data_IF_940152979885
#
_entry.id   IF_940152979885
#
_cell.length_a   1.000
_cell.length_b   1.000
_cell.length_c   1.000
_cell.angle_alpha   90.00
_cell.angle_beta   90.00
_cell.angle_gamma   90.00
#
_symmetry.space_group_name_H-M   'P 1'
#
loop_
_entity.id
_entity.type
_entity.pdbx_description
1 polymer ?
#
# COMPACT_ATOMS: atom_id res chain seq x y z
N UNK A 1 -2.72 -52.13 16.28
CA UNK A 1 -3.61 -52.18 15.50
C UNK A 1 -3.03 -52.53 13.65
N UNK A 2 -3.04 -53.88 13.23
CA UNK A 2 -2.48 -54.06 11.90
C UNK A 2 -3.01 -53.65 10.30
N UNK A 3 -3.91 -52.18 10.61
CA UNK A 3 -4.40 -51.94 9.16
C UNK A 3 -3.43 -51.11 8.91
N UNK A 4 -2.75 -51.19 7.58
CA UNK A 4 -2.16 -50.36 6.32
C UNK A 4 -2.66 -48.89 5.83
N UNK A 5 -2.80 -48.04 5.80
CA UNK A 5 -3.81 -47.73 4.81
C UNK A 5 -3.19 -47.68 3.32
N UNK A 6 -3.85 -47.55 2.44
CA UNK A 6 -3.48 -47.58 0.54
C UNK A 6 -3.26 -46.14 0.66
N UNK A 7 -2.27 -45.83 0.00
CA UNK A 7 -1.76 -44.21 -0.31
C UNK A 7 -2.47 -43.69 -1.42
N UNK A 8 -3.15 -44.45 -2.19
CA UNK A 8 -3.65 -44.24 -3.18
C UNK A 8 -4.95 -44.24 -2.94
N UNK A 9 -5.85 -44.67 -2.04
CA UNK A 9 -7.17 -44.90 -1.88
C UNK A 9 -7.07 -43.20 -0.89
N UNK A 10 -6.02 -43.29 -0.07
CA UNK A 10 -6.13 -42.40 1.06
C UNK A 10 -5.89 -41.03 -0.27
N UNK A 11 -4.98 -40.70 -1.08
CA UNK A 11 -5.36 -39.51 -2.21
C UNK A 11 -6.28 -39.43 -2.49
N UNK A 12 -7.42 -40.21 -2.92
CA UNK A 12 -8.43 -39.69 -3.23
C UNK A 12 -9.79 -38.99 -2.25
N UNK A 13 -9.10 -39.44 -1.12
CA UNK A 13 -10.11 -38.56 0.23
C UNK A 13 -9.30 -37.18 -0.10
N UNK A 14 -8.19 -37.11 -0.36
CA UNK A 14 -7.44 -35.44 0.03
C UNK A 14 -7.70 -35.31 -1.04
N UNK A 15 -7.85 -35.45 -2.49
CA UNK A 15 -8.61 -34.89 -3.55
C UNK A 15 -9.80 -34.27 -3.46
N UNK A 16 -10.91 -35.09 -3.03
CA UNK A 16 -12.22 -34.95 -2.85
C UNK A 16 -12.52 -33.84 -1.57
N UNK A 17 -11.74 -33.42 -0.75
CA UNK A 17 -11.53 -32.64 0.30
C UNK A 17 -10.96 -31.31 -0.55
N UNK A 18 -10.10 -31.20 -1.30
CA UNK A 18 -9.40 -30.29 -1.67
C UNK A 18 -10.16 -29.86 -2.63
N UNK A 19 -10.96 -30.33 -3.27
CA UNK A 19 -12.05 -30.32 -4.94
C UNK A 19 -13.22 -29.43 -4.28
N UNK A 20 -13.25 -30.00 -2.98
CA UNK A 20 -14.74 -29.44 -1.98
C UNK A 20 -14.28 -28.05 -1.63
N UNK A 21 -12.97 -28.06 -1.14
CA UNK A 21 -12.72 -26.26 -0.64
C UNK A 21 -12.55 -24.94 -1.98
N UNK A 22 -12.27 -25.95 -3.20
CA UNK A 22 -11.93 -25.08 -4.08
C UNK A 22 -13.67 -24.70 -4.91
N UNK A 23 -14.45 -25.74 -4.54
CA UNK A 23 -16.08 -25.40 -5.35
C UNK A 23 -16.69 -24.71 -4.09
N UNK A 24 -16.08 -24.58 -2.84
CA UNK A 24 -16.98 -23.88 -1.68
C UNK A 24 -16.47 -21.88 -1.56
N UNK A 25 -15.15 -21.87 -2.35
CA UNK A 25 -14.62 -20.77 -2.91
C UNK A 25 -15.40 -20.48 -4.06
N UNK A 26 -15.37 -21.07 -5.02
CA UNK A 26 -16.05 -20.69 -6.05
C UNK A 26 -17.56 -19.78 -5.78
N UNK A 27 -18.58 -21.15 -5.23
CA UNK A 27 -19.55 -20.31 -4.82
C UNK A 27 -19.60 -19.67 -4.13
N UNK A 28 -18.89 -19.25 -2.99
CA UNK A 28 -18.59 -17.87 -2.39
C UNK A 28 -18.66 -16.43 -2.87
N UNK A 29 -17.61 -16.65 -3.73
CA UNK A 29 -16.78 -15.91 -4.93
C UNK A 29 -18.06 -14.77 -5.39
N UNK A 30 -19.30 -16.16 -6.05
CA UNK A 30 -20.05 -15.91 -6.88
C UNK A 30 -20.76 -15.33 -5.87
N UNK A 31 -21.28 -15.63 -5.41
CA UNK A 31 -22.14 -14.73 -3.83
C UNK A 31 -21.46 -13.15 -3.66
N UNK A 32 -20.31 -13.35 -3.17
CA UNK A 32 -19.85 -11.93 -2.45
C UNK A 32 -19.84 -10.93 -4.25
N UNK A 33 -19.83 -11.39 -4.98
CA UNK A 33 -19.96 -10.60 -6.18
C UNK A 33 -21.27 -9.46 -6.78
N UNK A 34 -22.75 -10.43 -6.58
CA UNK A 34 -23.89 -10.14 -6.35
C UNK A 34 -23.98 -9.09 -5.29
N UNK A 35 -23.49 -9.33 -4.12
CA UNK A 35 -23.33 -8.43 -2.82
C UNK A 35 -22.86 -7.36 -3.35
N UNK A 36 -21.84 -7.67 -3.71
CA UNK A 36 -20.82 -6.24 -4.16
C UNK A 36 -21.49 -5.24 -5.37
N UNK A 37 -22.06 -5.77 -6.21
CA UNK A 37 -22.77 -5.05 -7.09
C UNK A 37 -24.12 -4.26 -6.74
N UNK A 38 -24.49 -4.88 -6.05
CA UNK A 38 -25.88 -4.33 -4.78
C UNK A 38 -25.44 -2.85 -4.01
N UNK A 39 -24.53 -3.56 -3.61
CA UNK A 39 -23.85 -2.02 -2.38
C UNK A 39 -23.29 -0.96 -3.49
N UNK A 40 -23.04 -1.08 -4.24
CA UNK A 40 -22.34 0.33 -4.69
C UNK A 40 -22.82 1.19 -6.16
N UNK A 41 -24.31 0.59 -5.60
CA UNK A 41 -25.30 1.32 -7.22
C UNK A 41 -25.81 2.44 -6.75
N UNK A 42 -25.64 3.25 -5.37
CA UNK A 42 -25.37 4.45 -5.34
C UNK A 42 -24.41 5.58 -4.82
N UNK A 43 -23.33 5.28 -5.64
CA UNK A 43 -21.85 5.87 -5.64
C UNK A 43 -22.22 7.20 -5.74
N UNK A 44 -21.93 8.23 -5.15
CA UNK A 44 -20.78 7.94 -4.51
C UNK A 44 -21.27 8.28 -2.43
N UNK A 45 -22.98 8.15 -2.51
CA UNK A 45 -24.17 8.33 -1.33
C UNK A 45 -23.01 6.86 -0.59
N UNK A 46 -23.21 7.74 0.74
CA UNK A 46 -22.76 6.67 1.95
C UNK A 46 -21.02 6.56 1.52
N UNK A 47 -20.11 7.78 0.98
CA UNK A 47 -18.87 7.25 0.97
C UNK A 47 -18.30 7.17 2.41
N UNK A 48 -18.07 7.91 3.51
CA UNK A 48 -17.89 7.75 5.15
C UNK A 48 -18.04 6.18 5.22
N UNK A 49 -19.32 5.91 5.70
CA UNK A 49 -19.60 4.24 5.81
C UNK A 49 -19.04 3.35 4.85
N UNK A 50 -18.63 3.58 3.69
CA UNK A 50 -18.02 2.79 2.86
C UNK A 50 -16.93 2.36 3.17
N UNK A 51 -15.93 3.91 3.67
CA UNK A 51 -14.88 4.03 4.21
C UNK A 51 -14.14 3.57 5.38
N UNK A 52 -15.33 3.63 6.31
CA UNK A 52 -15.47 2.77 7.49
C UNK A 52 -15.34 1.42 7.51
N UNK A 53 -15.94 1.18 6.57
CA UNK A 53 -16.64 -0.41 6.46
C UNK A 53 -15.45 -1.00 5.96
N UNK A 54 -14.25 -0.66 4.99
CA UNK A 54 -13.80 -1.04 4.35
C UNK A 54 -12.16 -0.70 5.62
N UNK A 55 -12.15 -0.25 6.65
CA UNK A 55 -11.02 -0.21 7.13
C UNK A 55 -11.26 -1.23 8.18
N UNK A 56 -12.34 -1.60 8.43
CA UNK A 56 -13.04 -2.45 9.29
C UNK A 56 -12.51 -3.69 8.37
N UNK A 57 -13.04 -3.90 7.18
CA UNK A 57 -12.47 -5.07 6.63
C UNK A 57 -10.82 -5.58 6.60
N UNK A 58 -9.22 -4.41 6.74
CA UNK A 58 -8.46 -4.38 6.43
C UNK A 58 -7.85 -4.48 7.96
N UNK A 59 -8.33 -3.81 8.57
CA UNK A 59 -8.39 -4.10 10.52
C UNK A 59 -7.20 -3.15 10.79
N UNK A 60 -6.63 -3.55 12.13
CA UNK A 60 -5.95 -2.86 12.31
C UNK A 60 -4.67 -2.75 11.85
N UNK A 61 -4.21 -1.20 12.19
CA UNK A 61 -4.66 -0.29 13.24
C UNK A 61 -5.60 0.36 12.07
N UNK A 62 -6.05 0.15 10.87
CA UNK A 62 -7.11 1.36 10.80
C UNK A 62 -8.47 2.07 11.31
N UNK A 63 -8.64 0.39 11.92
CA UNK A 63 -9.68 0.93 12.68
C UNK A 63 -9.92 1.65 14.35
N UNK A 64 -8.34 1.95 14.60
CA UNK A 64 -8.80 2.97 15.76
C UNK A 64 -8.74 4.46 15.05
N UNK A 65 -8.74 5.39 15.85
CA UNK A 65 -9.13 6.31 15.93
C UNK A 65 -7.15 7.16 15.22
N UNK A 66 -6.96 8.19 14.55
CA UNK A 66 -5.97 8.64 13.72
C UNK A 66 -5.34 9.29 15.20
N UNK A 67 -5.99 9.92 16.06
CA UNK A 67 -5.13 10.57 17.58
C UNK A 67 -4.76 11.70 16.43
N UNK A 68 -4.17 12.64 17.16
CA UNK A 68 -3.59 14.02 16.92
C UNK A 68 -2.07 13.81 15.87
N UNK A 69 -1.55 14.84 15.41
CA UNK A 69 -0.93 15.30 14.53
C UNK A 69 0.70 14.25 14.99
N UNK A 70 1.10 13.56 13.83
CA UNK A 70 2.05 12.80 14.04
C UNK A 70 3.30 13.95 14.32
N UNK A 71 4.60 13.62 15.10
CA UNK A 71 5.74 14.09 15.33
C UNK A 71 6.16 13.60 13.57
N UNK A 72 7.10 14.95 12.99
CA UNK A 72 7.58 14.91 11.94
C UNK A 72 9.35 15.05 12.36
N UNK A 73 10.07 14.30 12.15
CA UNK A 73 11.67 14.35 12.06
C UNK A 73 12.50 14.73 11.06
N UNK A 74 13.06 16.04 10.66
CA UNK A 74 13.42 15.86 9.33
C UNK A 74 15.41 16.15 9.36
N UNK A 75 16.16 15.32 8.47
CA UNK A 75 17.53 15.62 8.82
C UNK A 75 17.88 16.35 7.10
N UNK A 76 18.42 17.25 6.94
CA UNK A 76 18.64 17.73 5.83
C UNK A 76 19.74 16.75 5.61
N UNK A 77 19.46 16.06 3.58
CA UNK A 77 20.60 15.29 3.42
C UNK A 77 21.21 16.34 2.19
N UNK A 78 20.53 17.13 1.42
CA UNK A 78 20.94 18.08 0.05
C UNK A 78 20.53 19.47 -0.11
N UNK A 79 20.77 20.34 -0.49
CA UNK A 79 20.60 21.51 -1.07
C UNK A 79 20.90 22.01 -2.33
N UNK A 80 20.17 21.81 -3.34
CA UNK A 80 19.88 21.76 -4.87
C UNK A 80 18.83 22.74 -5.02
N UNK A 81 19.23 23.34 -6.41
CA UNK A 81 18.67 24.75 -6.87
C UNK A 81 17.70 24.90 -6.95
N UNK A 82 16.64 24.25 -7.27
CA UNK A 82 15.08 24.32 -6.98
C UNK A 82 14.27 23.68 -5.56
N UNK A 83 15.03 22.32 -5.30
CA UNK A 83 14.64 21.66 -4.07
C UNK A 83 15.46 21.97 -2.90
N UNK A 84 14.84 21.72 -1.42
CA UNK A 84 15.72 20.57 -0.86
C UNK A 84 15.57 19.44 -0.19
N UNK A 85 16.00 18.21 0.27
CA UNK A 85 16.38 17.01 0.11
C UNK A 85 16.15 16.49 1.27
N UNK A 86 15.39 16.18 2.33
CA UNK A 86 15.10 15.70 3.51
C UNK A 86 15.05 14.14 3.69
N UNK A 87 15.86 13.62 4.70
CA UNK A 87 15.25 12.02 5.32
C UNK A 87 14.46 12.78 6.52
N UNK A 88 13.59 11.69 6.55
CA UNK A 88 11.85 12.18 6.94
C UNK A 88 11.99 10.69 7.63
N UNK A 89 11.46 10.66 8.96
CA UNK A 89 10.50 9.97 10.10
C UNK A 89 9.60 10.53 10.45
N UNK A 90 8.30 9.60 10.47
CA UNK A 90 7.02 10.19 11.00
C UNK A 90 7.00 8.84 12.19
N UNK A 91 6.58 9.36 12.78
CA UNK A 91 6.04 8.65 14.29
C UNK A 91 4.15 8.28 13.74
N UNK A 92 4.34 7.53 12.69
CA UNK A 92 2.90 6.44 12.65
C UNK A 92 2.46 6.17 13.46
N UNK A 93 3.35 5.44 14.46
CA UNK A 93 2.02 4.40 15.77
C UNK A 93 3.27 4.84 16.74
N UNK A 94 2.75 4.41 17.90
CA UNK A 94 4.06 4.90 19.20
C UNK A 94 5.41 3.67 19.51
N UNK A 95 6.07 4.63 19.21
CA UNK A 95 7.65 3.77 18.98
C UNK A 95 8.05 3.12 17.76
N UNK A 96 7.26 3.71 16.59
CA UNK A 96 7.10 3.17 14.95
C UNK A 96 7.52 3.87 14.23
N UNK A 97 8.94 4.54 13.81
CA UNK A 97 9.15 5.57 12.97
C UNK A 97 9.14 5.11 11.72
N UNK A 98 8.34 5.73 10.36
CA UNK A 98 8.14 5.52 9.58
C UNK A 98 8.74 6.48 8.49
N UNK A 99 9.41 5.55 8.12
CA UNK A 99 11.05 6.46 6.99
C UNK A 99 10.64 6.86 5.42
N UNK A 100 11.02 8.02 5.10
CA UNK A 100 10.93 8.53 3.86
C UNK A 100 11.73 9.40 3.48
N UNK A 101 11.98 9.88 2.06
CA UNK A 101 12.43 11.09 1.47
C UNK A 101 11.53 12.59 0.85
N UNK A 102 11.76 13.38 1.89
CA UNK A 102 11.05 14.65 1.66
C UNK A 102 11.45 15.79 1.12
N UNK A 103 11.11 15.90 -0.62
CA UNK A 103 11.42 16.88 -1.38
C UNK A 103 10.50 18.00 -1.60
N UNK A 104 11.32 19.64 -0.54
CA UNK A 104 10.64 20.49 -0.54
C UNK A 104 10.89 21.56 -2.15
N UNK A 105 10.11 22.16 -2.44
CA UNK A 105 10.68 22.65 -3.80
C UNK A 105 10.70 24.63 -2.90
N UNK A 106 11.62 25.41 -3.63
CA UNK A 106 12.39 26.18 -3.16
C UNK A 106 11.29 27.53 -3.93
N UNK A 107 10.99 28.41 -3.62
CA UNK A 107 11.03 29.82 -3.92
C UNK A 107 8.96 30.31 -4.05
N UNK A 108 8.28 29.56 -3.74
CA UNK A 108 7.11 29.32 -3.48
C UNK A 108 6.50 29.13 -2.38
N UNK A 109 5.58 29.71 -1.20
CA UNK A 109 5.63 29.56 -0.15
C UNK A 109 4.67 28.08 0.31
N UNK A 110 3.42 27.99 -0.58
CA UNK A 110 2.45 26.72 -0.21
C UNK A 110 2.46 26.03 -1.44
N UNK A 111 2.78 24.85 -1.85
CA UNK A 111 2.39 24.07 -3.18
C UNK A 111 1.86 22.59 -2.10
N UNK A 112 1.49 22.19 -3.47
CA UNK A 112 0.88 21.00 -3.54
C UNK A 112 2.17 19.89 -2.65
N UNK A 113 1.43 18.39 -2.29
CA UNK A 113 2.15 17.63 -1.90
C UNK A 113 1.76 16.29 -2.95
N UNK A 114 2.83 15.67 -3.20
CA UNK A 114 2.57 14.28 -3.95
C UNK A 114 3.15 13.22 -3.44
N UNK A 115 2.87 12.40 -2.72
CA UNK A 115 3.21 10.86 -2.33
C UNK A 115 3.70 9.93 -3.60
N UNK A 116 5.13 9.89 -3.46
CA UNK A 116 5.52 8.89 -4.44
C UNK A 116 5.79 7.65 -4.28
N UNK A 117 5.11 6.67 -4.80
CA UNK A 117 5.19 5.54 -3.81
C UNK A 117 5.77 4.31 -4.62
N UNK A 118 7.00 3.37 -4.37
CA UNK A 118 7.59 2.50 -4.96
C UNK A 118 6.79 1.49 -4.88
N UNK A 119 6.90 0.40 -5.73
CA UNK A 119 6.45 -0.61 -5.96
C UNK A 119 7.33 -1.85 -5.44
N UNK A 120 7.15 -3.18 -5.47
CA UNK A 120 7.86 -4.50 -5.14
C UNK A 120 9.68 -4.49 -5.26
N UNK A 121 10.22 -4.63 -4.43
CA UNK A 121 11.79 -4.82 -4.96
C UNK A 121 12.29 -2.85 -4.76
N UNK A 122 11.25 -2.21 -4.62
CA UNK A 122 11.62 -0.80 -4.49
C UNK A 122 12.03 -0.22 -3.25
N UNK A 123 12.69 1.05 -3.38
CA UNK A 123 12.64 1.81 -2.00
C UNK A 123 12.91 3.29 -2.52
N UNK A 124 12.54 4.28 -1.76
CA UNK A 124 12.40 5.78 -1.73
C UNK A 124 13.70 6.47 -2.82
N UNK A 125 15.28 5.52 -2.25
CA UNK A 125 15.89 5.99 -3.40
C UNK A 125 16.35 5.72 -4.63
N UNK A 126 15.42 4.85 -4.82
CA UNK A 126 15.53 4.39 -6.02
C UNK A 126 14.39 4.83 -7.33
N UNK A 127 13.60 5.12 -6.71
CA UNK A 127 12.30 5.92 -7.21
C UNK A 127 12.41 6.99 -7.48
N UNK A 128 13.72 7.47 -6.50
CA UNK A 128 13.98 9.21 -6.63
C UNK A 128 15.31 9.18 -7.19
N UNK A 129 15.86 7.99 -7.94
CA UNK A 129 17.01 7.82 -8.59
C UNK A 129 18.52 8.53 -7.99
N UNK A 130 17.84 8.03 -6.69
CA UNK A 130 19.80 8.66 -5.87
C UNK A 130 20.46 7.51 -5.28
N UNK A 131 20.28 6.38 -5.97
CA UNK A 131 21.39 5.35 -5.92
C UNK A 131 21.71 4.83 -7.96
N UNK A 132 21.48 5.79 -8.38
CA UNK A 132 21.46 5.89 -9.99
C UNK A 132 19.95 5.88 -10.49
N UNK A 133 19.71 4.99 -11.94
CA UNK A 133 18.75 5.31 -12.79
C UNK A 133 18.26 3.54 -12.33
N UNK A 134 16.55 3.76 -12.43
CA UNK A 134 15.89 2.39 -12.56
C UNK A 134 15.00 2.32 -13.65
N UNK A 135 15.54 1.89 -14.89
CA UNK A 135 14.11 1.65 -15.69
C UNK A 135 12.85 1.51 -15.54
N UNK A 136 12.58 0.96 -14.34
CA UNK A 136 11.46 0.50 -13.83
C UNK A 136 10.54 1.57 -13.14
N UNK A 137 11.42 2.69 -12.61
CA UNK A 137 10.52 4.11 -12.17
C UNK A 137 10.74 4.90 -13.55
N UNK A 138 11.60 4.75 -14.15
CA UNK A 138 11.47 5.52 -15.46
C UNK A 138 11.42 7.19 -14.34
N UNK A 139 12.43 7.27 -13.32
CA UNK A 139 12.47 8.82 -12.47
C UNK A 139 11.51 9.17 -12.33
N UNK A 140 10.94 8.02 -11.84
CA UNK A 140 9.47 8.73 -11.32
C UNK A 140 9.43 10.11 -10.24
N UNK A 141 10.03 10.30 -9.59
CA UNK A 141 10.01 11.38 -8.27
C UNK A 141 10.45 12.43 -9.20
N UNK A 142 11.29 12.50 -9.70
CA UNK A 142 11.82 13.59 -10.36
C UNK A 142 11.08 13.95 -11.24
N UNK A 143 10.28 13.31 -12.09
CA UNK A 143 9.36 14.14 -12.98
C UNK A 143 8.39 14.61 -12.54
N UNK A 144 8.16 14.18 -11.14
CA UNK A 144 6.83 14.59 -10.40
C UNK A 144 7.02 16.14 -9.55
N UNK A 145 8.39 16.29 -9.34
CA UNK A 145 9.16 17.43 -8.92
C UNK A 145 8.94 18.21 -9.87
N UNK A 146 9.23 18.26 -10.81
CA UNK A 146 8.76 18.88 -12.49
C UNK A 146 7.94 19.59 -12.50
N UNK A 147 7.15 18.74 -11.50
CA UNK A 147 5.11 19.83 -11.60
C UNK A 147 5.32 20.73 -10.60
N UNK A 148 6.05 21.45 -10.07
CA UNK A 148 6.28 22.03 -9.14
C UNK A 148 5.65 21.82 -7.62
N UNK A 149 5.26 20.69 -7.48
CA UNK A 149 4.84 20.00 -6.34
C UNK A 149 5.62 19.90 -5.21
N UNK A 150 5.97 19.34 -3.94
CA UNK A 150 6.42 19.11 -2.60
C UNK A 150 5.92 17.30 -3.21
N UNK A 151 7.32 16.85 -2.84
CA UNK A 151 7.23 15.47 -3.22
C UNK A 151 7.60 14.53 -1.85
N UNK A 152 6.81 13.64 -1.22
CA UNK A 152 7.40 12.67 -0.03
C UNK A 152 7.40 11.59 -0.55
N UNK A 153 8.65 10.59 -0.66
CA UNK A 153 8.51 9.18 -1.18
C UNK A 153 8.96 8.42 0.10
N UNK A 154 7.62 7.77 0.55
CA UNK A 154 8.18 6.78 1.62
C UNK A 154 8.22 5.44 1.43
N UNK A 155 9.27 4.76 2.18
CA UNK A 155 9.40 3.35 2.73
C UNK A 155 8.54 2.21 3.21
N UNK A 156 8.04 1.44 2.12
CA UNK A 156 7.01 0.34 2.34
C UNK A 156 7.78 -0.60 2.84
N UNK A 157 7.36 -1.92 3.72
CA UNK A 157 8.12 -3.35 3.16
C UNK A 157 7.79 -3.90 2.21
N UNK A 158 8.70 -3.37 0.93
CA UNK A 158 8.31 -3.98 0.02
C UNK A 158 10.16 -3.86 -0.68
N UNK A 159 11.08 -3.28 0.02
CA UNK A 159 12.49 -3.65 -0.70
C UNK A 159 13.32 -4.80 -0.55
N UNK A 160 13.93 -5.18 -1.56
CA UNK A 160 15.24 -6.59 -1.25
C UNK A 160 15.74 -6.76 -0.05
N UNK A 161 15.95 -7.24 0.86
CA UNK A 161 16.62 -7.58 1.97
C UNK A 161 18.11 -7.86 1.40
N UNK A 162 18.22 -8.34 0.76
CA UNK A 162 20.07 -8.98 -0.14
C UNK A 162 20.80 -7.86 -0.25
N UNK A 163 20.09 -6.74 -1.05
CA UNK A 163 20.55 -6.23 -1.46
C UNK A 163 20.79 -4.66 -0.37
N UNK A 164 19.73 -4.63 0.40
CA UNK A 164 19.76 -3.47 1.33
C UNK A 164 20.21 -3.28 2.99
N UNK A 165 20.89 -5.13 3.10
CA UNK A 165 21.36 -5.70 4.01
C UNK A 165 20.26 -5.71 5.36
N UNK A 166 19.03 -5.10 5.31
CA UNK A 166 18.05 -5.39 6.08
C UNK A 166 16.89 -6.11 6.27
N UNK A 167 17.59 -7.50 6.33
CA UNK A 167 16.31 -8.94 5.87
C UNK A 167 14.98 -8.62 6.88
N UNK A 168 14.23 -8.91 6.58
CA UNK A 168 12.48 -8.83 6.51
C UNK A 168 12.06 -10.30 5.77
N UNK A 169 10.68 -11.06 6.69
CA UNK A 169 10.07 -11.63 5.93
C UNK A 169 8.15 -11.05 5.70
N UNK A 170 8.11 -10.52 4.55
CA UNK A 170 6.44 -9.90 4.43
C UNK A 170 5.77 -10.71 5.08
N UNK A 171 5.60 -11.67 4.45
CA UNK A 171 4.49 -12.75 5.07
C UNK A 171 4.67 -13.11 6.40
N UNK A 172 5.65 -13.17 7.18
CA UNK A 172 5.82 -13.91 8.32
C UNK A 172 5.05 -12.19 9.43
N UNK A 173 5.39 -11.18 9.09
CA UNK A 173 5.11 -10.02 9.33
C UNK A 173 3.62 -9.78 9.29
N UNK A 174 3.11 -10.39 8.30
CA UNK A 174 1.70 -10.32 7.90
C UNK A 174 0.59 -11.11 8.48
N UNK A 175 1.02 -12.14 8.54
CA UNK A 175 0.62 -13.62 9.66
C UNK A 175 0.67 -12.99 11.25
N UNK A 176 1.65 -12.66 12.12
CA UNK A 176 1.67 -11.82 12.86
C UNK A 176 0.81 -11.08 13.35
N UNK A 177 0.22 -10.39 12.18
CA UNK A 177 -0.75 -8.85 12.48
C UNK A 177 -2.15 -9.92 12.15
N UNK A 178 -1.92 -10.80 11.27
CA UNK A 178 -3.66 -11.07 11.27
C UNK A 178 -3.80 -11.61 12.72
N UNK A 179 -3.31 -12.41 13.29
CA UNK A 179 -3.15 -12.81 14.43
C UNK A 179 -3.45 -11.73 15.57
N UNK A 180 -3.14 -10.69 15.31
CA UNK A 180 -4.01 -9.30 16.30
C UNK A 180 -5.06 -8.47 15.63
N UNK A 181 -5.87 -8.99 14.55
CA UNK A 181 -6.78 -8.53 14.00
C UNK A 181 -6.51 -7.68 12.52
N UNK A 182 -5.47 -7.54 12.03
CA UNK A 182 -4.10 -6.32 11.07
C UNK A 182 -3.82 -6.86 10.29
N UNK A 183 -3.31 -6.58 9.01
CA UNK A 183 -2.46 -6.96 8.08
C UNK A 183 -1.20 -6.06 7.73
N UNK A 184 -0.08 -6.69 7.11
CA UNK A 184 0.65 -5.46 6.82
C UNK A 184 0.06 -4.07 5.80
N UNK A 185 -0.64 -4.75 4.97
CA UNK A 185 -1.69 -3.35 4.37
C UNK A 185 -2.44 -2.52 5.29
N UNK A 186 -3.33 -2.66 6.00
CA UNK A 186 -3.61 -2.09 7.14
C UNK A 186 -2.85 -1.19 7.43
N UNK A 187 -1.35 -2.06 7.80
CA UNK A 187 -0.33 -1.21 9.12
C UNK A 187 0.00 -0.22 7.57
N UNK A 188 0.48 -0.38 6.59
CA UNK A 188 1.31 0.49 5.52
C UNK A 188 0.13 1.41 5.01
N UNK A 189 -0.82 1.02 5.23
CA UNK A 189 -1.71 2.13 4.90
C UNK A 189 -2.08 3.09 5.76
N UNK A 190 -2.22 2.83 7.14
CA UNK A 190 -2.58 3.85 8.25
C UNK A 190 -0.77 4.91 8.04
N UNK A 191 0.51 4.24 7.83
CA UNK A 191 1.34 4.68 7.90
C UNK A 191 1.85 6.01 6.85
N UNK A 192 0.73 5.25 5.87
CA UNK A 192 0.88 6.33 4.60
C UNK A 192 -0.24 7.63 4.98
N UNK A 193 -1.29 7.29 5.54
CA UNK A 193 -2.28 8.03 6.24
C UNK A 193 -1.56 9.21 7.37
N UNK A 194 -0.57 8.65 8.13
CA UNK A 194 -0.33 9.52 9.18
C UNK A 194 0.84 10.26 8.85
N UNK A 195 1.57 9.71 7.49
CA UNK A 195 2.22 10.34 6.53
C UNK A 195 1.86 12.20 6.38
N UNK A 196 0.38 11.44 5.48
CA UNK A 196 -0.26 12.64 5.05
C UNK A 196 -0.74 13.56 6.16
N UNK A 197 -0.87 13.05 7.38
CA UNK A 197 -1.86 14.40 8.64
C UNK A 197 -0.91 14.87 9.40
N UNK A 198 0.32 14.10 9.20
CA UNK A 198 2.14 15.04 9.44
C UNK A 198 2.40 15.99 8.42
N UNK A 199 2.45 15.85 7.21
CA UNK A 199 3.32 16.91 6.62
C UNK A 199 2.28 17.73 5.74
N UNK A 200 1.19 17.55 6.27
CA UNK A 200 0.06 18.30 5.90
C UNK A 200 -0.30 19.74 6.79
N UNK A 201 0.54 19.67 8.10
CA UNK A 201 1.04 20.50 9.09
C UNK A 201 2.03 21.23 8.94
N UNK A 202 2.55 21.30 7.71
CA UNK A 202 4.03 22.12 7.14
C UNK A 202 3.36 23.51 6.73
N UNK A 203 3.63 24.50 7.05
CA UNK A 203 3.45 25.80 6.77
C UNK A 203 3.31 25.94 5.10
N UNK A 204 4.13 25.06 4.46
CA UNK A 204 4.65 25.11 3.09
C UNK A 204 3.68 24.18 1.85
N UNK A 205 3.01 23.57 2.67
CA UNK A 205 2.28 22.26 2.20
C UNK A 205 0.85 22.58 1.97
N UNK A 206 -0.09 22.69 0.70
CA UNK A 206 -1.02 22.88 0.75
C UNK A 206 -1.68 22.03 0.61
N UNK A 207 -2.23 21.74 2.24
CA UNK A 207 -3.19 20.61 2.82
C UNK A 207 -4.80 20.65 2.20
N UNK A 208 -5.19 21.28 1.10
CA UNK A 208 -6.44 21.14 -0.12
C UNK A 208 -5.99 20.28 -1.21
N UNK A 209 -3.89 20.18 -1.64
CA UNK A 209 -4.25 19.60 -2.95
C UNK A 209 -2.78 18.86 -2.62
N UNK A 210 -3.32 17.13 -1.62
CA UNK A 210 -2.73 16.08 -1.47
C UNK A 210 -2.72 15.33 -3.05
N UNK A 211 -1.47 14.83 -3.54
CA UNK A 211 -1.80 14.06 -4.76
C UNK A 211 -0.87 12.63 -4.24
N UNK A 212 -0.93 11.49 -4.78
CA UNK A 212 -0.96 10.49 -4.64
C UNK A 212 -0.26 9.90 -5.94
N UNK A 213 0.67 8.91 -6.15
CA UNK A 213 1.54 8.31 -7.81
C UNK A 213 1.82 7.25 -7.09
N UNK A 214 1.52 6.22 -7.34
CA UNK A 214 2.24 4.67 -7.63
C UNK A 214 2.84 4.15 -8.28
N UNK A 215 3.85 3.29 -8.43
CA UNK A 215 4.32 2.16 -9.80
C UNK A 215 3.72 0.47 -8.54
N UNK A 216 2.86 -0.41 -9.22
CA UNK A 216 2.97 -1.67 -9.50
C UNK A 216 1.82 -1.80 -7.67
N UNK A 217 3.01 -2.22 -6.51
CA UNK A 217 2.16 -1.83 -5.34
C UNK A 217 2.07 -0.65 -4.61
N UNK A 218 3.19 0.00 -5.24
CA UNK A 218 2.74 1.88 -4.97
C UNK A 218 1.70 2.15 -5.71
N UNK A 219 1.18 1.44 -6.88
CA UNK A 219 -0.48 1.69 -7.41
C UNK A 219 -1.51 1.04 -6.47
N UNK A 220 -1.12 0.25 -6.33
CA UNK A 220 -1.95 -0.54 -5.35
C UNK A 220 -2.56 0.40 -4.09
N UNK A 221 -1.03 1.03 -3.19
CA UNK A 221 -1.50 2.14 -2.27
C UNK A 221 -2.26 3.09 -2.48
N UNK A 222 -2.11 3.44 -3.65
CA UNK A 222 -2.36 4.83 -4.29
C UNK A 222 -3.99 5.18 -4.49
N UNK A 223 -4.06 3.40 -5.19
CA UNK A 223 -5.82 3.58 -5.03
C UNK A 223 -6.37 3.28 -3.24
N UNK A 224 -5.41 2.35 -2.81
CA UNK A 224 -6.19 2.52 -1.67
C UNK A 224 -6.11 3.54 -0.55
N UNK A 225 -5.65 4.21 -0.66
CA UNK A 225 -5.27 5.46 -0.40
C UNK A 225 -6.55 6.42 -0.48
N UNK A 226 -6.48 6.36 -1.57
CA UNK A 226 -7.47 7.38 -2.49
C UNK A 226 -8.87 7.01 -1.89
N UNK A 227 -8.75 5.53 -1.87
CA UNK A 227 -10.48 4.70 -1.15
C UNK A 227 -10.76 5.34 0.35
N UNK A 228 -9.53 5.28 1.24
CA UNK A 228 -9.36 5.33 2.67
C UNK A 228 -9.37 6.85 3.34
N UNK A 229 -8.94 7.67 2.65
CA UNK A 229 -8.45 9.26 3.04
C UNK A 229 -9.08 10.04 2.19
N UNK A 230 -10.04 11.27 3.06
CA UNK A 230 -10.63 12.41 2.19
C UNK A 230 -9.58 13.29 1.95
N UNK A 231 -8.45 13.35 2.37
CA UNK A 231 -7.20 14.47 1.80
C UNK A 231 -6.47 14.24 0.40
N UNK A 232 -6.73 12.56 -0.20
CA UNK A 232 -6.54 12.74 -1.45
C UNK A 232 -7.00 12.83 -2.44
N UNK A 233 -6.68 14.02 -2.93
CA UNK A 233 -7.73 14.89 -4.34
C UNK A 233 -7.39 14.07 -5.81
N UNK A 234 -5.81 13.61 -5.94
CA UNK A 234 -5.67 13.13 -6.92
C UNK A 234 -5.04 11.82 -7.04
N UNK A 235 -4.98 10.74 -7.88
CA UNK A 235 -4.50 9.59 -8.00
C UNK A 235 -4.03 9.28 -9.34
N UNK A 236 -2.69 8.71 -8.68
CA UNK A 236 -2.18 8.16 -10.59
C UNK A 236 -1.88 6.53 -9.42
N UNK A 237 -2.35 5.67 -10.56
CA UNK A 237 -1.87 4.36 -10.42
C UNK A 237 -1.85 3.62 -11.31
N UNK A 238 -0.48 3.44 -11.83
CA UNK A 238 0.41 2.49 -12.63
C UNK A 238 0.39 0.86 -12.70
N UNK A 239 0.47 0.11 -13.34
CA UNK A 239 0.75 -1.32 -13.39
C UNK A 239 -0.09 -2.03 -12.33
N UNK A 240 -0.91 -1.61 -11.69
CA UNK A 240 -1.94 -2.24 -10.80
C UNK A 240 -3.71 -2.07 -11.38
N UNK A 241 -3.82 -1.08 -11.43
CA UNK A 241 -5.80 -1.31 -12.05
C UNK A 241 -6.01 -2.38 -12.35
N UNK A 242 -7.03 -3.48 -11.80
CA UNK A 242 -6.88 -4.49 -12.07
C UNK A 242 -8.26 -5.27 -11.62
N UNK A 243 -8.75 -5.73 -12.66
CA UNK A 243 -10.36 -6.76 -12.41
C UNK A 243 -10.16 -7.87 -11.46
N UNK A 244 -10.53 -7.66 -10.26
CA UNK A 244 -10.49 -8.93 -9.64
C UNK A 244 -10.85 -9.90 -9.66
N UNK A 245 -12.20 -10.53 -10.75
CA UNK A 245 -12.52 -11.60 -11.57
C UNK A 245 -11.51 -11.94 -12.39
N UNK A 246 -11.09 -11.10 -13.29
CA UNK A 246 -9.62 -11.41 -13.89
C UNK A 246 -8.45 -11.99 -13.29
N UNK A 247 -8.08 -11.52 -12.58
CA UNK A 247 -6.75 -12.20 -11.42
C UNK A 247 -7.11 -13.67 -10.50
N UNK A 248 -8.75 -13.59 -9.99
CA UNK A 248 -9.22 -14.80 -9.19
C UNK A 248 -8.95 -16.36 -10.56
N UNK A 249 -9.64 -15.41 -12.09
CA UNK A 249 -9.65 -16.35 -12.49
C UNK A 249 -8.12 -16.66 -13.38
N UNK A 250 -7.23 -15.92 -13.66
CA UNK A 250 -5.90 -16.65 -13.84
C UNK A 250 -5.12 -17.27 -12.83
N UNK A 251 -5.85 -16.99 -11.33
CA UNK A 251 -4.99 -17.92 -10.11
C UNK A 251 -5.34 -19.09 -10.55
N UNK A 252 -6.74 -19.38 -10.27
CA UNK A 252 -7.41 -20.73 -10.36
C UNK A 252 -7.17 -21.49 -12.00
N UNK A 253 -7.24 -21.18 -12.93
CA UNK A 253 -6.78 -21.18 -14.44
C UNK A 253 -4.77 -21.92 -14.36
N UNK A 254 -4.19 -21.35 -14.19
CA UNK A 254 -2.70 -20.97 -14.71
C UNK A 254 -2.13 -21.42 -13.82
N UNK A 255 -2.46 -21.69 -12.21
CA UNK A 255 -1.78 -21.93 -11.17
C UNK A 255 -0.64 -21.27 -10.62
N UNK A 256 -0.66 -20.11 -10.74
CA UNK A 256 0.09 -19.18 -10.43
C UNK A 256 0.32 -18.59 -8.77
N UNK A 257 0.47 -19.13 -8.28
CA UNK A 257 0.30 -18.99 -6.96
C UNK A 257 1.31 -17.28 -6.08
N UNK A 258 1.84 -16.81 -7.35
CA UNK A 258 2.22 -15.54 -7.28
C UNK A 258 1.06 -14.01 -6.71
N UNK A 259 0.05 -14.34 -6.61
CA UNK A 259 -0.80 -13.62 -6.61
C UNK A 259 -1.35 -13.75 -5.04
N UNK A 260 -0.04 -13.71 -4.57
CA UNK A 260 -1.03 -13.86 -2.85
C UNK A 260 -1.09 -11.91 -2.67
N UNK A 261 -2.22 -11.77 -2.48
CA UNK A 261 -2.25 -10.06 -1.17
C UNK A 261 -1.56 -10.30 0.05
N UNK A 262 -0.59 -11.20 -0.15
CA UNK A 262 0.03 -11.50 1.14
C UNK A 262 1.22 -10.07 1.25
#
# INVERSE_FOLDING_TARGET
MRYIENHMEAALWRQGYRDGIERLIEERYKQARVERSAQWTDFPTGIDEKRAFAKEILGWPLTEGRGGVPEVKKELLAEEENFSLYRTTVEALPGMPFYGLLFLQKGTPVRPLILSLHGKEGTPELCSSLLGSSTNYNEMTQRLLKTGAHVYAPQTLLWNTDMFGVPYNRERVDARLKHLGGSVVALEAHCLMRSIDALSGLDCVDAENIGVCGLSYGGFYSLLLAALDPWVRSTVACARFTDLDFDIGRIVNEGDAQISWK
#
